data_IF_042764643740
#
_entry.id   IF_042764643740
#
_cell.length_a   1.000
_cell.length_b   1.000
_cell.length_c   1.000
_cell.angle_alpha   90.00
_cell.angle_beta   90.00
_cell.angle_gamma   90.00
#
_symmetry.space_group_name_H-M   'P 1'
#
loop_
_entity.id
_entity.type
_entity.pdbx_description
1 polymer ?
2 polymer ?
3 polymer ?
4 non-polymer ?
5 non-polymer ?
6 water ?
#
loop_
_entity_poly.entity_id
_entity_poly.type
_entity_poly.pdbx_seq_one_letter_code
_entity_poly.pdbx_strand_id
1 'polydeoxyribonucleotide' '(DA)(DG)(DG)(DA)(DC)(DC)(DOC)' ?
2 'polydeoxyribonucleotide' '(DT)(DC)(DT)(DA)(DG)(DG)(DG)(DT)(DC)(DC)(DT)' ?
#
# COMPACT_ATOMS: atom_id res chain seq x y z
N UNK C 25 9.87 19.89 18.50
CA UNK C 25 10.03 18.81 17.43
C UNK C 25 9.63 17.46 18.09
N UNK C 26 8.46 17.41 18.78
CA UNK C 26 8.03 16.16 19.34
C UNK C 26 6.74 15.64 18.66
N UNK C 27 5.49 16.12 19.02
CA UNK C 27 4.22 15.47 18.56
C UNK C 27 3.79 15.72 17.11
N UNK C 28 3.35 14.73 16.43
CA UNK C 28 3.06 14.83 15.07
C UNK C 28 1.63 14.55 14.74
N UNK C 29 1.21 15.11 13.59
CA UNK C 29 -0.10 14.93 13.03
C UNK C 29 0.10 14.32 11.60
N UNK C 30 -0.25 13.01 11.50
CA UNK C 30 0.00 12.26 10.29
C UNK C 30 -1.33 11.84 9.68
N UNK C 31 -1.39 11.83 8.32
CA UNK C 31 -2.57 11.34 7.65
C UNK C 31 -2.27 10.20 6.78
N UNK C 32 -3.13 9.17 6.82
CA UNK C 32 -2.99 8.03 5.95
C UNK C 32 -4.16 7.98 5.02
N UNK C 33 -3.93 8.04 3.70
CA UNK C 33 -4.99 8.05 2.73
C UNK C 33 -5.03 6.70 1.97
N UNK C 34 -6.18 6.09 1.92
CA UNK C 34 -6.35 4.79 1.33
C UNK C 34 -7.57 4.77 0.51
N UNK C 35 -7.43 4.60 -0.80
CA UNK C 35 -8.56 4.59 -1.73
C UNK C 35 -9.40 3.35 -1.65
N UNK C 36 -10.67 3.55 -2.01
CA UNK C 36 -11.64 2.50 -2.16
C UNK C 36 -11.49 1.58 -3.41
N UNK C 37 -11.58 0.24 -3.16
CA UNK C 37 -11.39 -0.83 -4.16
C UNK C 37 -10.74 -0.32 -5.38
N UNK C 38 -9.55 0.24 -5.19
CA UNK C 38 -8.80 0.97 -6.20
C UNK C 38 -8.91 0.52 -7.66
N UNK C 39 -8.46 -0.68 -7.99
CA UNK C 39 -8.59 -1.12 -9.38
C UNK C 39 -9.98 -1.02 -9.85
N UNK C 40 -10.93 -1.43 -9.00
CA UNK C 40 -12.33 -1.48 -9.49
C UNK C 40 -12.82 0.02 -9.76
N UNK C 41 -12.41 1.00 -8.95
CA UNK C 41 -12.74 2.36 -9.20
C UNK C 41 -12.26 2.76 -10.51
N UNK C 42 -11.04 2.48 -10.76
CA UNK C 42 -10.47 2.90 -12.07
C UNK C 42 -11.23 2.28 -13.23
N UNK C 43 -11.67 1.03 -13.09
CA UNK C 43 -12.36 0.36 -14.14
C UNK C 43 -13.66 0.95 -14.31
N UNK C 44 -14.30 1.22 -13.21
CA UNK C 44 -15.70 1.84 -13.21
C UNK C 44 -15.75 3.28 -13.79
N UNK C 45 -14.63 3.94 -13.75
CA UNK C 45 -14.60 5.23 -14.31
C UNK C 45 -14.42 5.05 -15.83
N UNK C 46 -13.66 4.06 -16.21
CA UNK C 46 -13.37 3.84 -17.59
C UNK C 46 -14.58 3.24 -18.35
N UNK C 47 -15.43 2.47 -17.67
CA UNK C 47 -16.61 1.92 -18.25
C UNK C 47 -17.83 2.09 -17.29
N UNK C 48 -18.49 3.27 -17.36
CA UNK C 48 -19.68 3.67 -16.56
C UNK C 48 -20.84 2.69 -16.47
N UNK C 49 -21.02 1.94 -17.51
CA UNK C 49 -21.99 0.87 -17.46
C UNK C 49 -21.65 -0.21 -16.42
N UNK C 50 -20.50 -0.12 -15.79
CA UNK C 50 -20.11 -1.07 -14.75
C UNK C 50 -20.48 -0.64 -13.37
N UNK C 51 -20.72 0.63 -13.13
CA UNK C 51 -21.25 1.06 -11.81
C UNK C 51 -22.55 0.34 -11.38
N UNK C 52 -22.75 0.35 -10.07
CA UNK C 52 -23.93 -0.29 -9.41
C UNK C 52 -24.10 -1.82 -9.79
N UNK C 53 -23.35 -2.30 -10.77
CA UNK C 53 -23.24 -3.75 -10.94
C UNK C 53 -22.02 -4.25 -10.18
N UNK C 54 -22.16 -5.42 -9.62
CA UNK C 54 -21.09 -5.98 -8.82
C UNK C 54 -19.92 -6.28 -9.69
N UNK C 55 -18.76 -5.77 -9.33
CA UNK C 55 -17.64 -5.86 -10.25
C UNK C 55 -16.44 -6.45 -9.62
N UNK C 56 -15.77 -7.36 -10.30
CA UNK C 56 -14.46 -7.80 -9.81
C UNK C 56 -13.40 -7.50 -10.86
N UNK C 57 -12.15 -7.43 -10.41
CA UNK C 57 -11.04 -7.21 -11.33
C UNK C 57 -10.17 -8.46 -11.24
N UNK C 58 -10.02 -9.16 -12.37
CA UNK C 58 -9.38 -10.43 -12.38
C UNK C 58 -7.95 -10.40 -12.79
N UNK C 59 -7.09 -11.21 -12.18
CA UNK C 59 -5.72 -11.38 -12.60
C UNK C 59 -5.49 -12.85 -12.59
N UNK C 60 -5.46 -13.49 -13.75
CA UNK C 60 -5.40 -14.96 -13.84
C UNK C 60 -6.61 -15.57 -13.17
N UNK C 61 -6.39 -16.42 -12.12
CA UNK C 61 -7.50 -17.14 -11.51
C UNK C 61 -7.72 -16.45 -10.21
N UNK C 62 -7.48 -15.14 -10.16
CA UNK C 62 -7.71 -14.44 -8.87
C UNK C 62 -8.48 -13.17 -8.98
N UNK C 63 -9.60 -13.01 -8.22
CA UNK C 63 -10.30 -11.71 -8.22
C UNK C 63 -9.62 -10.81 -7.20
N UNK C 64 -8.67 -10.09 -7.68
CA UNK C 64 -7.72 -9.33 -6.81
C UNK C 64 -8.49 -8.30 -5.98
N UNK C 65 -9.60 -7.71 -6.53
CA UNK C 65 -10.44 -6.78 -5.73
C UNK C 65 -11.83 -6.64 -6.45
N UNK C 66 -12.81 -6.16 -5.76
CA UNK C 66 -14.13 -6.00 -6.26
C UNK C 66 -14.76 -4.77 -5.65
N UNK C 67 -15.84 -4.17 -6.30
CA UNK C 67 -16.41 -2.95 -5.79
C UNK C 67 -17.22 -3.24 -4.61
N UNK C 68 -17.73 -2.21 -3.96
CA UNK C 68 -18.64 -2.44 -2.81
C UNK C 68 -19.91 -3.19 -3.10
N UNK C 69 -20.43 -3.10 -4.34
CA UNK C 69 -21.73 -3.80 -4.66
C UNK C 69 -21.48 -5.27 -4.52
N UNK C 70 -20.34 -5.74 -5.06
CA UNK C 70 -19.89 -7.10 -5.00
C UNK C 70 -19.61 -7.56 -3.59
N UNK C 71 -19.08 -6.68 -2.76
CA UNK C 71 -18.71 -7.14 -1.42
C UNK C 71 -19.93 -7.51 -0.59
N UNK C 72 -21.07 -6.89 -0.92
CA UNK C 72 -22.43 -7.12 -0.30
C UNK C 72 -23.03 -8.52 -0.41
N UNK C 73 -22.70 -9.13 -1.55
CA UNK C 73 -22.95 -10.48 -1.94
C UNK C 73 -21.85 -11.51 -1.51
N UNK C 74 -20.95 -11.17 -0.60
CA UNK C 74 -19.94 -12.15 -0.20
C UNK C 74 -18.61 -12.23 -0.90
N UNK C 75 -18.38 -11.45 -1.99
CA UNK C 75 -17.09 -11.50 -2.74
C UNK C 75 -16.10 -10.77 -1.84
N UNK C 76 -14.96 -11.43 -1.61
CA UNK C 76 -13.88 -10.92 -0.78
C UNK C 76 -12.72 -10.61 -1.69
N UNK C 77 -11.84 -9.75 -1.23
CA UNK C 77 -10.68 -9.46 -2.04
C UNK C 77 -9.88 -10.69 -2.07
N UNK C 78 -9.12 -10.84 -3.14
CA UNK C 78 -8.26 -12.04 -3.24
C UNK C 78 -8.97 -13.34 -3.10
N UNK C 79 -10.06 -13.49 -3.81
CA UNK C 79 -10.82 -14.71 -3.76
C UNK C 79 -10.61 -15.33 -5.13
N UNK C 80 -10.55 -16.68 -5.28
CA UNK C 80 -10.28 -17.30 -6.63
C UNK C 80 -11.49 -17.14 -7.45
N UNK C 81 -11.36 -16.98 -8.76
CA UNK C 81 -12.54 -16.85 -9.62
C UNK C 81 -13.58 -17.91 -9.38
N UNK C 82 -13.22 -19.12 -8.95
CA UNK C 82 -14.28 -20.17 -8.80
C UNK C 82 -15.26 -19.81 -7.65
N UNK C 83 -14.72 -19.52 -6.44
CA UNK C 83 -15.49 -19.19 -5.28
C UNK C 83 -16.23 -17.84 -5.52
N UNK C 84 -15.73 -16.94 -6.39
CA UNK C 84 -16.40 -15.65 -6.58
C UNK C 84 -17.62 -15.81 -7.46
N UNK C 85 -17.60 -16.78 -8.32
CA UNK C 85 -18.75 -16.95 -9.15
C UNK C 85 -19.77 -17.89 -8.52
N UNK C 86 -19.36 -18.82 -7.67
CA UNK C 86 -20.29 -19.70 -6.95
C UNK C 86 -20.71 -19.07 -5.55
N UNK C 87 -20.36 -17.80 -5.36
CA UNK C 87 -20.74 -17.02 -4.23
C UNK C 87 -21.39 -15.87 -4.83
N UNK C 88 -21.34 -15.75 -6.16
CA UNK C 88 -21.96 -14.65 -6.89
C UNK C 88 -21.90 -14.77 -8.41
N UNK C 89 -22.86 -15.52 -8.95
CA UNK C 89 -22.99 -15.85 -10.39
C UNK C 89 -23.10 -14.61 -11.16
N UNK C 90 -23.92 -13.77 -10.58
CA UNK C 90 -24.08 -12.44 -11.04
C UNK C 90 -22.74 -11.70 -10.83
N UNK C 91 -21.80 -11.76 -11.73
CA UNK C 91 -20.54 -11.10 -11.40
C UNK C 91 -19.78 -10.74 -12.63
N UNK C 92 -19.57 -9.41 -12.82
CA UNK C 92 -18.79 -8.89 -13.92
C UNK C 92 -17.27 -8.82 -13.61
N UNK C 93 -16.51 -9.33 -14.55
CA UNK C 93 -15.14 -9.49 -14.38
C UNK C 93 -14.44 -8.87 -15.51
N UNK C 94 -13.44 -8.00 -15.19
CA UNK C 94 -12.52 -7.41 -16.17
C UNK C 94 -11.15 -7.72 -15.79
N UNK C 95 -10.30 -7.69 -16.76
CA UNK C 95 -8.95 -8.17 -16.53
C UNK C 95 -8.04 -6.98 -16.12
N UNK C 96 -7.40 -7.13 -14.99
CA UNK C 96 -6.48 -6.18 -14.48
C UNK C 96 -4.95 -6.59 -14.47
N UNK C 97 -4.58 -7.38 -15.43
CA UNK C 97 -3.18 -7.90 -15.50
C UNK C 97 -2.20 -6.82 -15.86
N UNK C 98 -2.67 -5.87 -16.64
CA UNK C 98 -1.92 -4.73 -17.12
C UNK C 98 -2.19 -3.56 -16.17
N UNK C 99 -1.18 -3.21 -15.41
CA UNK C 99 -1.35 -2.18 -14.37
C UNK C 99 -1.13 -0.71 -14.86
N UNK C 100 -0.95 -0.48 -16.15
CA UNK C 100 -0.71 0.80 -16.65
C UNK C 100 -1.65 1.93 -16.13
N UNK C 101 -2.93 1.81 -16.41
CA UNK C 101 -3.85 2.82 -15.93
C UNK C 101 -3.92 2.98 -14.35
N UNK C 102 -3.79 1.89 -13.62
CA UNK C 102 -3.77 1.98 -12.19
C UNK C 102 -2.48 2.74 -11.72
N UNK C 103 -1.39 2.48 -12.40
CA UNK C 103 -0.19 3.12 -12.08
C UNK C 103 -0.29 4.67 -12.38
N UNK C 104 -0.96 5.00 -13.44
CA UNK C 104 -0.98 6.39 -13.79
C UNK C 104 -1.81 7.14 -12.82
N UNK C 105 -2.94 6.56 -12.47
CA UNK C 105 -3.86 7.16 -11.56
C UNK C 105 -3.21 7.23 -10.14
N UNK C 106 -2.50 6.16 -9.75
CA UNK C 106 -1.70 6.14 -8.48
C UNK C 106 -0.80 7.36 -8.32
N UNK C 107 -0.04 7.69 -9.39
CA UNK C 107 0.82 8.89 -9.36
C UNK C 107 0.10 10.17 -9.40
N UNK C 108 -1.03 10.24 -10.08
CA UNK C 108 -1.78 11.48 -10.08
C UNK C 108 -2.28 11.74 -8.61
N UNK C 109 -2.66 10.69 -7.93
CA UNK C 109 -3.09 10.81 -6.50
C UNK C 109 -1.97 11.37 -5.60
N UNK C 110 -0.79 10.75 -5.70
CA UNK C 110 0.32 11.11 -4.85
C UNK C 110 0.69 12.61 -5.22
N UNK C 111 0.74 12.94 -6.51
CA UNK C 111 1.13 14.26 -6.91
C UNK C 111 0.17 15.29 -6.35
N UNK C 112 -1.08 14.98 -6.29
CA UNK C 112 -2.04 15.89 -5.77
C UNK C 112 -1.76 16.07 -4.33
N UNK C 113 -1.55 14.99 -3.61
CA UNK C 113 -1.27 15.15 -2.12
C UNK C 113 0.02 15.92 -1.92
N UNK C 114 0.96 15.82 -2.86
CA UNK C 114 2.24 16.53 -2.78
C UNK C 114 2.05 18.06 -2.77
N UNK C 115 0.93 18.45 -3.35
CA UNK C 115 0.68 19.87 -3.46
C UNK C 115 0.31 20.41 -2.07
N UNK C 116 -0.35 19.62 -1.22
CA UNK C 116 -0.69 20.03 0.13
C UNK C 116 0.58 20.11 1.00
N UNK C 117 1.43 19.14 1.04
CA UNK C 117 2.63 19.14 1.81
C UNK C 117 3.56 18.19 1.03
N UNK C 118 4.70 18.68 0.66
CA UNK C 118 5.61 17.99 -0.24
C UNK C 118 6.07 16.56 0.16
N UNK C 119 6.11 16.26 1.48
CA UNK C 119 6.61 15.01 1.93
C UNK C 119 5.54 14.00 2.00
N UNK C 120 5.43 13.22 0.95
CA UNK C 120 4.42 12.15 0.85
C UNK C 120 5.01 10.84 0.64
N UNK C 121 4.52 9.84 1.33
CA UNK C 121 5.13 8.52 1.24
C UNK C 121 4.09 7.52 0.64
N UNK C 122 4.49 6.81 -0.38
CA UNK C 122 3.60 5.83 -0.82
C UNK C 122 3.79 4.47 -0.16
N UNK C 123 2.72 3.64 -0.14
CA UNK C 123 2.70 2.31 0.25
C UNK C 123 1.74 1.64 -0.78
N UNK C 124 2.29 0.88 -1.75
CA UNK C 124 1.41 0.15 -2.68
C UNK C 124 0.94 1.29 -3.62
N UNK C 125 0.04 0.98 -4.54
CA UNK C 125 -0.42 1.94 -5.50
C UNK C 125 -1.52 2.86 -4.98
N UNK C 126 -2.13 2.55 -3.81
CA UNK C 126 -3.30 3.39 -3.38
C UNK C 126 -3.25 3.89 -1.96
N UNK C 127 -2.09 3.88 -1.32
CA UNK C 127 -1.97 4.37 0.01
C UNK C 127 -0.82 5.42 0.07
N UNK C 128 -1.10 6.51 0.82
CA UNK C 128 -0.15 7.59 0.91
C UNK C 128 -0.16 8.12 2.35
N UNK C 129 1.00 8.42 2.90
CA UNK C 129 1.15 9.03 4.18
C UNK C 129 1.61 10.38 3.96
N UNK C 130 1.16 11.33 4.78
CA UNK C 130 1.53 12.70 4.67
C UNK C 130 1.67 13.19 6.08
N UNK C 131 2.74 13.95 6.35
CA UNK C 131 3.01 14.45 7.64
C UNK C 131 2.43 15.81 7.55
N UNK C 132 1.35 16.01 8.30
CA UNK C 132 0.65 17.25 8.27
C UNK C 132 1.11 18.17 9.32
N UNK C 133 2.11 17.75 10.10
CA UNK C 133 2.51 18.50 11.26
C UNK C 133 2.82 20.03 11.02
N UNK C 134 3.60 20.38 10.03
CA UNK C 134 3.89 21.79 9.80
C UNK C 134 2.70 22.50 9.35
N UNK C 135 1.94 21.91 8.44
CA UNK C 135 0.68 22.55 7.93
C UNK C 135 -0.36 22.87 9.10
N UNK C 136 -0.54 21.91 10.00
CA UNK C 136 -1.42 22.13 11.10
C UNK C 136 -1.01 23.38 11.91
N UNK C 137 0.24 23.45 12.28
CA UNK C 137 0.76 24.53 13.07
C UNK C 137 0.67 25.92 12.35
N UNK C 138 0.88 25.92 11.05
CA UNK C 138 0.60 27.09 10.27
C UNK C 138 -0.89 27.53 10.29
N UNK C 139 -1.82 26.61 10.26
CA UNK C 139 -3.18 27.02 10.32
C UNK C 139 -3.55 27.50 11.63
N UNK C 140 -2.95 26.94 12.64
CA UNK C 140 -3.22 27.36 14.02
C UNK C 140 -2.69 28.76 14.34
N UNK C 141 -1.56 29.11 13.78
CA UNK C 141 -0.99 30.36 14.02
C UNK C 141 -1.80 31.41 13.39
N UNK C 142 -2.50 31.09 12.35
CA UNK C 142 -3.37 32.06 11.64
C UNK C 142 -4.58 32.37 12.48
N UNK C 143 -4.98 31.47 13.34
CA UNK C 143 -6.20 31.70 14.08
C UNK C 143 -5.99 32.62 15.28
N UNK C 144 -6.65 33.80 15.24
CA UNK C 144 -6.80 34.64 16.47
C UNK C 144 -7.38 33.79 17.71
N UNK C 145 -7.19 34.32 18.93
CA UNK C 145 -7.45 33.57 20.19
C UNK C 145 -8.99 33.38 20.48
N UNK C 146 -9.78 32.75 19.60
CA UNK C 146 -11.21 33.03 19.69
C UNK C 146 -12.10 32.14 18.90
N UNK C 147 -11.79 32.04 17.62
CA UNK C 147 -12.44 31.14 16.65
C UNK C 147 -11.95 29.67 16.86
N UNK C 148 -10.85 29.59 17.59
CA UNK C 148 -10.24 28.32 17.99
C UNK C 148 -11.14 27.52 18.94
N UNK C 149 -12.08 28.21 19.55
CA UNK C 149 -13.09 27.57 20.40
C UNK C 149 -14.25 26.96 19.53
N UNK C 150 -14.18 27.25 18.24
CA UNK C 150 -15.11 26.75 17.28
C UNK C 150 -14.49 25.65 16.30
N UNK C 151 -13.25 25.26 16.56
CA UNK C 151 -12.57 24.20 15.84
C UNK C 151 -13.35 22.92 15.95
N UNK C 152 -13.73 22.41 14.80
CA UNK C 152 -14.53 21.23 14.81
C UNK C 152 -13.86 20.13 14.03
N UNK C 153 -14.40 18.98 14.24
CA UNK C 153 -13.90 17.84 13.55
C UNK C 153 -14.54 17.68 12.21
N UNK C 154 -13.85 17.07 11.31
CA UNK C 154 -14.39 16.71 10.10
C UNK C 154 -14.35 15.17 9.97
N UNK C 155 -15.52 14.53 9.90
CA UNK C 155 -15.57 13.07 9.90
C UNK C 155 -15.83 12.44 11.36
N UNK C 156 -15.61 11.13 11.42
CA UNK C 156 -15.77 10.34 12.58
C UNK C 156 -14.62 10.61 13.59
N UNK C 157 -14.91 10.34 14.84
CA UNK C 157 -13.91 10.40 15.92
C UNK C 157 -13.87 8.92 16.42
N UNK C 158 -12.72 8.29 16.29
CA UNK C 158 -12.55 6.89 16.71
C UNK C 158 -13.10 6.74 18.18
N UNK C 159 -13.90 5.66 18.32
CA UNK C 159 -14.48 5.27 19.63
C UNK C 159 -15.36 6.27 20.15
N UNK C 160 -15.84 7.18 19.27
CA UNK C 160 -16.84 8.10 19.68
C UNK C 160 -16.36 9.01 20.96
N UNK C 161 -15.06 9.11 21.11
CA UNK C 161 -14.44 9.81 22.18
C UNK C 161 -14.79 11.30 22.16
N UNK C 162 -14.82 11.86 23.33
CA UNK C 162 -15.19 13.24 23.44
C UNK C 162 -14.05 14.21 23.14
N UNK C 163 -14.37 15.33 22.65
CA UNK C 163 -13.34 16.26 22.40
C UNK C 163 -13.17 17.29 23.48
N UNK C 164 -11.95 17.66 23.74
CA UNK C 164 -11.63 18.60 24.74
C UNK C 164 -10.91 19.67 24.01
N UNK C 165 -11.58 20.77 23.77
CA UNK C 165 -11.08 21.92 23.06
C UNK C 165 -9.90 22.64 23.76
N UNK C 166 -9.60 22.34 25.03
CA UNK C 166 -8.50 22.93 25.71
C UNK C 166 -7.27 22.07 25.55
N UNK C 167 -7.50 20.83 25.08
CA UNK C 167 -6.33 19.94 24.83
C UNK C 167 -5.68 20.31 23.45
N UNK C 168 -4.51 20.90 23.55
CA UNK C 168 -3.80 21.22 22.39
C UNK C 168 -3.65 20.05 21.37
N UNK C 169 -3.54 18.81 21.84
CA UNK C 169 -3.41 17.68 20.92
C UNK C 169 -4.66 17.37 20.18
N UNK C 170 -5.79 17.45 20.87
CA UNK C 170 -7.14 17.29 20.24
C UNK C 170 -7.32 18.29 19.19
N UNK C 171 -6.88 19.54 19.44
CA UNK C 171 -7.02 20.65 18.47
C UNK C 171 -6.26 20.46 17.17
N UNK C 172 -5.01 20.11 17.32
CA UNK C 172 -4.12 19.79 16.17
C UNK C 172 -4.69 18.58 15.39
N UNK C 173 -5.10 17.51 16.08
CA UNK C 173 -5.65 16.39 15.35
C UNK C 173 -6.96 16.81 14.64
N UNK C 174 -7.77 17.67 15.26
CA UNK C 174 -9.03 18.09 14.53
C UNK C 174 -8.67 18.93 13.32
N UNK C 175 -7.67 19.86 13.45
CA UNK C 175 -7.22 20.64 12.26
C UNK C 175 -6.69 19.68 11.20
N UNK C 176 -6.03 18.62 11.71
CA UNK C 176 -5.55 17.50 10.88
C UNK C 176 -6.73 16.81 10.19
N UNK C 177 -7.90 16.68 10.82
CA UNK C 177 -9.00 16.01 10.11
C UNK C 177 -9.61 16.85 9.06
N UNK C 178 -9.56 18.17 9.19
CA UNK C 178 -9.97 19.13 8.18
C UNK C 178 -9.06 19.14 6.99
N UNK C 179 -7.74 19.02 7.19
CA UNK C 179 -6.86 18.96 6.00
C UNK C 179 -7.25 17.68 5.20
N UNK C 180 -7.55 16.62 5.96
CA UNK C 180 -7.90 15.35 5.40
C UNK C 180 -9.08 15.44 4.60
N UNK C 181 -10.05 16.11 5.08
CA UNK C 181 -11.28 16.25 4.27
C UNK C 181 -11.01 17.00 3.00
N UNK C 182 -10.19 18.02 3.05
CA UNK C 182 -9.93 18.84 1.87
C UNK C 182 -9.19 18.02 0.81
N UNK C 183 -8.25 17.20 1.25
CA UNK C 183 -7.57 16.28 0.45
C UNK C 183 -8.62 15.31 -0.29
N UNK C 184 -9.44 14.66 0.50
CA UNK C 184 -10.45 13.84 -0.06
C UNK C 184 -11.41 14.57 -1.09
N UNK C 185 -11.73 15.79 -0.75
CA UNK C 185 -12.63 16.56 -1.58
C UNK C 185 -11.79 16.77 -2.99
N UNK C 186 -10.53 17.17 -2.89
CA UNK C 186 -9.73 17.41 -4.02
C UNK C 186 -9.56 16.14 -4.88
N UNK C 187 -9.17 15.03 -4.27
CA UNK C 187 -9.05 13.82 -4.93
C UNK C 187 -10.33 13.54 -5.76
N UNK C 188 -11.48 13.85 -5.20
CA UNK C 188 -12.76 13.59 -5.86
C UNK C 188 -13.09 14.63 -7.01
N UNK C 189 -12.99 15.91 -6.72
CA UNK C 189 -13.17 16.91 -7.69
C UNK C 189 -12.22 16.87 -8.83
N UNK C 190 -10.99 16.54 -8.52
CA UNK C 190 -9.86 16.63 -9.48
C UNK C 190 -9.59 15.38 -10.23
N UNK C 191 -9.80 14.24 -9.59
CA UNK C 191 -9.47 12.93 -10.21
C UNK C 191 -10.63 11.96 -10.21
N UNK C 192 -11.78 12.33 -9.59
CA UNK C 192 -12.90 11.49 -9.59
C UNK C 192 -12.80 10.29 -8.62
N UNK C 193 -11.94 10.31 -7.63
CA UNK C 193 -11.72 9.13 -6.86
C UNK C 193 -12.11 9.31 -5.44
N UNK C 194 -12.68 8.23 -4.89
CA UNK C 194 -13.06 8.25 -3.46
C UNK C 194 -12.16 7.43 -2.59
N UNK C 195 -12.09 7.78 -1.31
CA UNK C 195 -11.22 7.03 -0.41
C UNK C 195 -11.34 7.41 0.99
N UNK C 196 -10.68 6.66 1.84
CA UNK C 196 -10.74 6.89 3.30
C UNK C 196 -9.47 7.60 3.77
N UNK C 197 -9.54 8.22 4.93
CA UNK C 197 -8.33 8.84 5.46
C UNK C 197 -8.42 8.61 6.98
N UNK C 198 -7.24 8.58 7.60
CA UNK C 198 -7.22 8.46 9.05
C UNK C 198 -6.19 9.37 9.57
N UNK C 199 -6.52 10.09 10.61
CA UNK C 199 -5.54 11.08 11.16
C UNK C 199 -5.20 10.62 12.58
N UNK C 200 -3.92 10.52 12.86
CA UNK C 200 -3.40 10.06 14.09
C UNK C 200 -2.01 10.65 14.35
N UNK C 201 -1.40 10.25 15.40
CA UNK C 201 -0.14 10.84 15.80
C UNK C 201 1.12 10.13 15.34
N UNK C 202 0.97 8.95 14.71
CA UNK C 202 2.07 8.28 14.04
C UNK C 202 1.58 7.46 12.84
N UNK C 203 2.50 6.94 12.04
CA UNK C 203 2.11 6.16 10.88
C UNK C 203 1.28 4.94 11.20
N UNK C 204 1.69 4.21 12.18
CA UNK C 204 0.98 2.94 12.54
C UNK C 204 -0.46 3.27 12.86
N UNK C 205 -0.69 4.16 13.81
CA UNK C 205 -1.99 4.56 14.23
C UNK C 205 -2.90 5.14 13.08
N UNK C 206 -2.35 6.06 12.28
CA UNK C 206 -3.08 6.62 11.16
C UNK C 206 -3.58 5.49 10.18
N UNK C 207 -2.77 4.49 9.95
CA UNK C 207 -3.13 3.50 9.04
C UNK C 207 -4.16 2.53 9.64
N UNK C 208 -4.00 2.22 10.85
CA UNK C 208 -4.90 1.38 11.52
C UNK C 208 -6.27 2.08 11.61
N UNK C 209 -6.29 3.32 11.93
CA UNK C 209 -7.58 4.04 12.08
C UNK C 209 -8.24 4.52 10.80
N UNK C 210 -7.53 4.51 9.70
CA UNK C 210 -8.18 4.83 8.38
C UNK C 210 -9.13 3.81 7.92
N UNK C 211 -9.01 2.55 8.43
CA UNK C 211 -9.92 1.51 8.04
C UNK C 211 -11.20 1.32 8.86
N UNK C 212 -11.34 2.00 9.98
CA UNK C 212 -12.47 1.77 10.83
C UNK C 212 -13.81 2.05 10.20
N UNK C 213 -13.90 3.08 9.36
CA UNK C 213 -15.21 3.44 8.66
C UNK C 213 -15.03 3.35 7.19
N UNK C 214 -15.45 2.21 6.70
CA UNK C 214 -14.75 1.66 5.58
C UNK C 214 -14.95 2.21 4.38
N UNK C 215 -16.20 2.36 3.86
CA UNK C 215 -16.31 2.85 2.38
C UNK C 215 -15.83 4.27 2.13
N UNK C 216 -16.48 5.36 2.28
CA UNK C 216 -15.71 6.63 1.67
C UNK C 216 -15.75 7.65 2.75
N UNK C 217 -14.90 7.47 3.77
CA UNK C 217 -15.05 8.10 5.09
C UNK C 217 -13.74 8.38 5.70
N UNK C 218 -13.72 9.15 6.76
CA UNK C 218 -12.52 9.41 7.50
C UNK C 218 -12.68 9.45 8.99
N UNK C 219 -11.66 9.00 9.69
CA UNK C 219 -11.67 8.83 11.11
C UNK C 219 -10.43 9.45 11.72
N UNK C 220 -10.57 10.04 12.92
CA UNK C 220 -9.43 10.66 13.57
C UNK C 220 -9.29 10.04 14.94
N UNK C 221 -8.05 9.77 15.33
CA UNK C 221 -7.75 9.07 16.61
C UNK C 221 -7.21 10.02 17.64
N UNK C 222 -7.96 10.20 18.78
CA UNK C 222 -7.44 11.06 19.89
C UNK C 222 -6.50 10.15 20.75
N UNK C 223 -5.46 10.71 21.35
CA UNK C 223 -4.58 9.86 22.21
C UNK C 223 -5.22 9.00 23.19
N UNK C 224 -6.24 9.51 23.78
CA UNK C 224 -6.87 8.67 24.86
C UNK C 224 -7.42 7.36 24.37
N UNK C 225 -7.49 7.15 23.06
CA UNK C 225 -8.14 5.91 22.55
C UNK C 225 -7.20 5.03 21.83
N UNK C 226 -5.91 5.28 21.98
CA UNK C 226 -4.90 4.49 21.41
C UNK C 226 -4.97 3.04 21.79
N UNK C 227 -4.99 2.79 23.10
CA UNK C 227 -5.03 1.32 23.56
C UNK C 227 -6.34 0.61 23.01
N UNK C 228 -7.48 1.31 23.00
CA UNK C 228 -8.72 0.75 22.53
C UNK C 228 -8.49 0.29 21.10
N UNK C 229 -7.92 1.16 20.27
CA UNK C 229 -7.70 0.84 18.81
C UNK C 229 -6.82 -0.41 18.71
N UNK C 230 -5.68 -0.35 19.40
CA UNK C 230 -4.65 -1.44 19.27
C UNK C 230 -5.26 -2.69 19.75
N UNK C 231 -6.08 -2.64 20.84
CA UNK C 231 -6.61 -3.92 21.38
C UNK C 231 -7.81 -4.38 20.61
N UNK C 232 -8.36 -3.53 19.70
CA UNK C 232 -9.50 -3.99 18.93
C UNK C 232 -8.96 -4.98 17.88
N UNK C 233 -7.64 -4.99 17.59
CA UNK C 233 -7.13 -6.03 16.70
C UNK C 233 -7.31 -7.51 17.24
N UNK C 234 -7.54 -8.47 16.38
CA UNK C 234 -7.72 -9.83 16.82
C UNK C 234 -6.55 -10.71 16.62
N UNK C 235 -5.66 -10.39 15.71
CA UNK C 235 -4.42 -11.19 15.55
C UNK C 235 -3.18 -10.28 15.30
N UNK C 236 -2.04 -10.61 15.85
CA UNK C 236 -0.92 -9.72 15.70
C UNK C 236 -0.43 -9.59 14.26
N UNK C 237 -0.76 -10.51 13.39
CA UNK C 237 -0.55 -10.26 12.01
C UNK C 237 -1.23 -8.98 11.45
N UNK C 238 -2.10 -8.39 12.24
CA UNK C 238 -2.94 -7.28 11.75
C UNK C 238 -2.15 -5.96 11.99
N UNK C 239 -1.11 -6.10 12.80
CA UNK C 239 -0.19 -5.02 12.91
C UNK C 239 0.77 -4.83 11.69
N UNK C 240 0.65 -3.70 11.04
CA UNK C 240 1.60 -3.32 9.97
C UNK C 240 3.06 -3.48 10.43
N UNK C 241 3.85 -4.32 9.79
CA UNK C 241 5.16 -4.58 10.22
C UNK C 241 5.38 -6.04 10.65
N UNK C 242 4.32 -6.70 11.18
CA UNK C 242 4.33 -8.11 11.48
C UNK C 242 3.68 -8.91 10.36
N UNK C 243 4.46 -9.73 9.64
CA UNK C 243 3.84 -10.43 8.48
C UNK C 243 3.72 -11.92 8.67
N UNK C 244 3.35 -12.65 7.58
CA UNK C 244 3.28 -14.19 7.57
C UNK C 244 4.36 -14.90 8.41
N UNK C 245 5.59 -14.42 8.34
CA UNK C 245 6.68 -15.11 9.03
C UNK C 245 6.90 -14.80 10.45
N UNK C 246 7.22 -13.59 10.83
CA UNK C 246 7.22 -13.26 12.21
C UNK C 246 5.90 -13.67 12.96
N UNK C 247 4.73 -13.53 12.32
CA UNK C 247 3.48 -14.03 12.94
C UNK C 247 3.58 -15.50 13.36
N UNK C 248 3.96 -16.38 12.41
CA UNK C 248 4.10 -17.83 12.72
C UNK C 248 5.06 -18.05 13.88
N UNK C 249 6.20 -17.34 13.92
CA UNK C 249 7.17 -17.45 15.02
C UNK C 249 6.64 -16.95 16.29
N UNK C 250 5.90 -15.84 16.30
CA UNK C 250 5.32 -15.31 17.52
C UNK C 250 4.36 -16.35 18.19
N UNK C 251 3.63 -17.05 17.35
CA UNK C 251 2.74 -18.11 17.80
C UNK C 251 3.47 -19.22 18.43
N UNK C 252 4.49 -19.71 17.77
CA UNK C 252 5.23 -20.86 18.29
C UNK C 252 5.59 -20.52 19.68
N UNK C 253 5.70 -19.25 20.02
CA UNK C 253 5.98 -18.94 21.41
C UNK C 253 4.78 -18.70 22.34
N UNK C 254 3.58 -19.04 21.95
CA UNK C 254 2.40 -18.61 22.73
C UNK C 254 1.84 -17.16 22.66
N UNK C 255 2.45 -16.28 21.86
CA UNK C 255 2.03 -14.93 21.67
C UNK C 255 0.94 -14.81 20.56
N UNK C 256 -0.32 -14.66 20.97
CA UNK C 256 -1.38 -14.59 20.02
C UNK C 256 -2.08 -13.24 19.98
N UNK C 257 -2.36 -12.65 21.13
CA UNK C 257 -3.04 -11.39 21.13
C UNK C 257 -2.11 -10.23 21.15
N UNK C 258 -2.61 -9.07 20.79
CA UNK C 258 -1.73 -7.89 20.92
C UNK C 258 -1.22 -7.76 22.34
N UNK C 259 -2.03 -8.15 23.36
CA UNK C 259 -1.63 -8.03 24.78
C UNK C 259 -0.56 -8.97 25.12
N UNK C 260 -0.61 -10.16 24.56
CA UNK C 260 0.42 -11.22 24.77
C UNK C 260 1.74 -10.64 24.36
N UNK C 261 1.80 -10.05 23.17
CA UNK C 261 3.04 -9.45 22.70
C UNK C 261 3.47 -8.27 23.54
N UNK C 262 2.50 -7.43 23.93
CA UNK C 262 2.80 -6.34 24.85
C UNK C 262 3.64 -6.89 26.01
N UNK C 263 3.08 -7.89 26.66
CA UNK C 263 3.53 -8.34 27.98
C UNK C 263 4.67 -9.41 27.88
N UNK C 264 4.98 -9.87 26.67
CA UNK C 264 5.93 -10.94 26.50
C UNK C 264 7.31 -10.44 26.88
N UNK C 265 8.14 -11.37 27.38
CA UNK C 265 9.52 -10.99 27.78
C UNK C 265 10.49 -10.34 26.72
N UNK C 266 11.00 -9.13 26.98
CA UNK C 266 11.87 -8.50 25.98
C UNK C 266 13.05 -9.37 25.70
N UNK C 267 13.67 -9.89 26.74
CA UNK C 267 14.87 -10.69 26.51
C UNK C 267 14.59 -11.95 25.65
N UNK C 268 13.48 -12.63 25.91
CA UNK C 268 13.23 -13.90 25.20
C UNK C 268 12.91 -13.70 23.73
N UNK C 269 12.19 -12.60 23.43
CA UNK C 269 11.87 -12.13 22.06
C UNK C 269 13.11 -11.55 21.46
N UNK C 270 13.85 -10.76 22.29
CA UNK C 270 15.06 -9.99 21.86
C UNK C 270 15.83 -11.10 21.16
N UNK C 271 15.93 -12.23 21.86
CA UNK C 271 16.79 -13.33 21.46
C UNK C 271 16.26 -14.44 20.54
N UNK C 272 15.37 -14.11 19.67
CA UNK C 272 14.67 -15.15 18.96
C UNK C 272 14.11 -14.54 17.73
N UNK C 273 14.20 -13.21 17.58
CA UNK C 273 13.86 -12.49 16.31
C UNK C 273 14.95 -11.53 15.96
N UNK C 274 15.79 -11.28 16.96
CA UNK C 274 16.85 -10.34 16.89
C UNK C 274 16.38 -9.11 17.57
N UNK C 275 17.34 -8.43 18.20
CA UNK C 275 17.01 -7.15 18.81
C UNK C 275 16.26 -6.15 17.92
N UNK C 276 16.48 -6.21 16.59
CA UNK C 276 15.89 -5.27 15.64
C UNK C 276 14.45 -5.54 15.39
N UNK C 277 14.20 -6.72 14.84
CA UNK C 277 12.84 -7.18 14.68
C UNK C 277 12.08 -7.08 16.01
N UNK C 278 12.72 -7.37 17.13
CA UNK C 278 12.00 -7.50 18.37
C UNK C 278 11.82 -6.24 19.12
N UNK C 279 12.74 -5.36 19.09
CA UNK C 279 12.47 -4.27 19.99
C UNK C 279 11.45 -3.38 19.23
N UNK C 280 11.42 -3.52 17.92
CA UNK C 280 10.55 -2.73 17.12
C UNK C 280 9.10 -3.19 17.19
N UNK C 281 8.88 -4.46 16.99
CA UNK C 281 7.47 -4.91 16.95
C UNK C 281 6.85 -4.83 18.29
N UNK C 282 7.66 -4.88 19.36
CA UNK C 282 7.14 -4.74 20.68
C UNK C 282 6.60 -3.31 20.90
N UNK C 283 7.32 -2.32 20.39
CA UNK C 283 6.84 -0.92 20.38
C UNK C 283 5.49 -0.79 19.60
N UNK C 284 5.47 -1.41 18.44
CA UNK C 284 4.30 -1.45 17.66
C UNK C 284 3.03 -1.99 18.41
N UNK C 285 3.24 -2.98 19.24
CA UNK C 285 2.18 -3.64 20.01
C UNK C 285 1.56 -2.71 21.01
N UNK C 286 2.24 -1.61 21.29
CA UNK C 286 1.74 -0.60 22.21
C UNK C 286 1.22 0.58 21.44
N UNK C 287 1.36 0.58 20.12
CA UNK C 287 0.87 1.73 19.36
C UNK C 287 1.88 2.80 19.12
N UNK C 288 3.11 2.46 19.52
CA UNK C 288 4.21 3.36 19.48
C UNK C 288 4.98 3.11 18.22
N UNK C 289 5.27 4.18 17.49
CA UNK C 289 5.96 4.09 16.24
C UNK C 289 6.55 5.45 15.87
N UNK C 290 7.89 5.53 15.84
CA UNK C 290 8.58 6.77 15.61
C UNK C 290 9.06 6.97 14.17
N UNK C 291 8.81 6.03 13.30
CA UNK C 291 9.33 6.09 11.95
C UNK C 291 8.71 7.34 11.19
N UNK C 292 9.54 8.09 10.53
CA UNK C 292 9.07 9.35 9.94
C UNK C 292 8.43 9.01 8.56
N UNK C 293 7.66 9.93 8.09
CA UNK C 293 7.07 9.83 6.78
C UNK C 293 8.20 10.14 5.80
N UNK C 294 8.54 9.23 4.95
CA UNK C 294 9.63 9.53 4.02
C UNK C 294 9.13 9.96 2.59
N UNK C 295 9.78 10.91 1.96
CA UNK C 295 9.46 11.31 0.56
C UNK C 295 9.73 10.18 -0.43
N UNK C 296 8.70 9.57 -1.01
CA UNK C 296 8.89 8.48 -1.90
C UNK C 296 9.54 8.92 -3.27
N UNK C 297 9.13 10.09 -3.80
CA UNK C 297 9.62 10.49 -4.99
C UNK C 297 9.41 9.52 -6.21
N UNK C 298 10.29 9.58 -7.17
CA UNK C 298 10.17 8.75 -8.34
C UNK C 298 10.50 7.37 -7.91
N UNK C 299 10.01 6.41 -8.62
CA UNK C 299 10.20 5.02 -8.34
C UNK C 299 11.69 4.58 -8.36
N UNK C 300 12.04 3.48 -7.61
CA UNK C 300 13.38 2.95 -7.55
C UNK C 300 13.45 1.74 -8.39
N UNK C 301 12.34 1.42 -9.07
CA UNK C 301 12.34 0.25 -10.01
C UNK C 301 11.05 0.20 -10.85
N UNK C 302 11.13 -0.48 -11.99
CA UNK C 302 9.97 -0.67 -12.93
C UNK C 302 10.09 -2.09 -13.31
N UNK C 303 9.11 -2.92 -13.09
CA UNK C 303 9.27 -4.28 -13.55
C UNK C 303 7.90 -4.77 -14.19
N UNK C 304 7.94 -5.77 -15.03
CA UNK C 304 6.73 -6.39 -15.53
C UNK C 304 6.97 -7.85 -15.21
N UNK C 305 5.91 -8.60 -15.23
CA UNK C 305 5.95 -9.92 -14.71
C UNK C 305 4.85 -10.67 -15.51
N UNK C 306 4.86 -12.02 -15.33
CA UNK C 306 4.00 -12.93 -16.00
C UNK C 306 4.04 -14.24 -15.37
N UNK C 307 2.89 -14.78 -15.15
CA UNK C 307 2.62 -16.11 -14.66
C UNK C 307 2.12 -17.06 -15.76
N UNK C 308 2.14 -18.35 -15.42
CA UNK C 308 1.86 -19.48 -16.34
C UNK C 308 2.22 -20.77 -15.59
N UNK C 309 1.36 -21.79 -15.48
CA UNK C 309 1.67 -22.79 -14.46
C UNK C 309 2.23 -23.88 -15.21
N UNK C 310 3.51 -24.13 -14.88
CA UNK C 310 4.65 -24.80 -15.59
C UNK C 310 4.60 -24.75 -17.08
N UNK C 311 3.99 -23.65 -17.57
CA UNK C 311 4.04 -23.34 -19.00
C UNK C 311 5.45 -23.06 -19.62
N UNK C 312 6.54 -22.90 -18.83
CA UNK C 312 7.88 -22.61 -19.47
C UNK C 312 8.79 -23.83 -19.87
N UNK C 313 8.64 -24.39 -21.15
CA UNK C 313 9.44 -25.46 -21.77
C UNK C 313 10.92 -25.53 -21.15
N UNK C 314 11.85 -24.74 -21.71
CA UNK C 314 13.06 -24.18 -20.99
C UNK C 314 13.97 -23.41 -22.00
N UNK C 315 13.36 -22.63 -22.90
CA UNK C 315 14.01 -21.73 -23.89
C UNK C 315 13.11 -21.56 -25.14
N UNK C 316 12.02 -22.29 -25.17
CA UNK C 316 10.88 -21.88 -25.96
C UNK C 316 10.29 -20.60 -25.29
N UNK C 317 10.79 -20.25 -24.09
CA UNK C 317 10.32 -19.11 -23.25
C UNK C 317 11.43 -18.03 -22.93
N UNK C 318 12.11 -17.68 -23.98
CA UNK C 318 12.83 -16.45 -24.16
C UNK C 318 11.86 -15.50 -24.84
N UNK C 319 10.80 -16.00 -25.50
CA UNK C 319 9.85 -15.12 -26.23
C UNK C 319 9.05 -14.28 -25.28
N UNK C 320 8.80 -14.93 -24.13
CA UNK C 320 8.11 -14.38 -22.98
C UNK C 320 8.95 -13.19 -22.54
N UNK C 321 10.29 -13.36 -22.66
CA UNK C 321 11.24 -12.34 -22.16
C UNK C 321 11.28 -11.13 -23.10
N UNK C 322 11.17 -11.36 -24.39
CA UNK C 322 11.06 -10.23 -25.32
C UNK C 322 9.74 -9.46 -25.05
N UNK C 323 8.62 -10.09 -24.68
CA UNK C 323 7.36 -9.29 -24.35
C UNK C 323 7.56 -8.22 -23.26
N UNK C 324 7.93 -8.73 -22.11
CA UNK C 324 8.15 -7.95 -20.92
C UNK C 324 9.05 -6.73 -21.23
N UNK C 325 10.04 -6.98 -22.08
CA UNK C 325 10.93 -5.95 -22.58
C UNK C 325 10.31 -4.87 -23.49
N UNK C 326 9.67 -5.29 -24.56
CA UNK C 326 8.91 -4.33 -25.34
C UNK C 326 8.28 -3.31 -24.35
N UNK C 327 7.43 -3.80 -23.39
CA UNK C 327 6.71 -2.91 -22.42
C UNK C 327 7.62 -2.06 -21.57
N UNK C 328 8.45 -2.73 -20.87
CA UNK C 328 9.25 -1.98 -19.97
C UNK C 328 9.99 -0.85 -20.67
N UNK C 329 10.62 -1.19 -21.80
CA UNK C 329 11.47 -0.27 -22.50
C UNK C 329 10.80 1.03 -22.64
N UNK C 330 9.59 0.99 -23.21
CA UNK C 330 8.75 2.16 -23.26
C UNK C 330 8.50 2.90 -21.89
N UNK C 331 7.95 2.22 -20.92
CA UNK C 331 7.87 2.81 -19.61
C UNK C 331 9.08 3.63 -19.07
N UNK C 332 10.17 2.91 -18.79
CA UNK C 332 11.47 3.40 -18.25
C UNK C 332 12.02 4.59 -19.03
N UNK C 333 11.62 4.63 -20.29
CA UNK C 333 11.86 5.77 -21.12
C UNK C 333 11.18 7.04 -20.66
N UNK C 334 9.83 7.04 -20.76
CA UNK C 334 8.87 8.08 -20.28
C UNK C 334 9.34 8.99 -19.10
N UNK C 335 9.81 8.35 -18.03
CA UNK C 335 10.27 8.96 -16.75
C UNK C 335 11.42 9.97 -17.01
N UNK C 336 12.33 9.54 -17.89
CA UNK C 336 13.56 10.24 -18.28
C UNK C 336 14.76 9.42 -17.83
N UNK C 337 14.96 9.35 -16.49
CA UNK C 337 15.99 8.54 -15.81
C UNK C 337 16.07 7.12 -16.44
N UNK C 338 17.31 6.72 -16.50
CA UNK C 338 17.62 5.47 -17.09
C UNK C 338 18.12 4.54 -15.95
N UNK C 339 17.75 3.27 -16.07
CA UNK C 339 18.20 2.25 -15.14
C UNK C 339 19.64 1.89 -15.39
N UNK C 340 20.36 1.54 -14.33
CA UNK C 340 21.75 1.18 -14.54
C UNK C 340 21.94 -0.29 -14.30
N UNK C 341 20.86 -1.01 -14.09
CA UNK C 341 20.93 -2.43 -13.73
C UNK C 341 19.67 -3.15 -14.28
N UNK C 342 19.81 -4.40 -14.73
CA UNK C 342 18.67 -5.28 -15.17
C UNK C 342 18.64 -6.54 -14.26
N UNK C 343 17.51 -7.22 -14.21
CA UNK C 343 17.41 -8.38 -13.35
C UNK C 343 16.43 -9.30 -13.94
N UNK C 344 16.71 -10.60 -13.94
CA UNK C 344 15.60 -11.50 -14.25
C UNK C 344 15.29 -12.35 -13.07
N UNK C 345 13.98 -12.71 -12.92
CA UNK C 345 13.49 -13.61 -11.86
C UNK C 345 12.77 -14.88 -12.40
N UNK C 346 12.63 -15.94 -11.56
CA UNK C 346 11.97 -17.16 -11.97
C UNK C 346 11.36 -17.84 -10.78
N UNK C 347 10.53 -18.89 -11.02
CA UNK C 347 10.17 -19.84 -9.96
C UNK C 347 9.81 -21.29 -10.59
N UNK C 348 9.84 -22.40 -9.81
CA UNK C 348 9.82 -23.78 -10.38
C UNK C 348 8.71 -24.72 -9.76
N UNK C 349 8.31 -25.80 -10.46
CA UNK C 349 6.99 -26.49 -10.28
C UNK C 349 6.84 -27.66 -9.28
N UNK C 350 6.19 -27.51 -8.11
CA UNK C 350 6.24 -28.56 -7.07
C UNK C 350 5.12 -28.64 -6.01
N UNK C 351 5.51 -29.03 -4.79
CA UNK C 351 4.66 -29.31 -3.60
C UNK C 351 4.49 -28.14 -2.51
N UNK C 352 4.39 -26.87 -2.93
CA UNK C 352 4.08 -25.67 -2.09
C UNK C 352 5.24 -25.10 -1.29
N UNK C 353 6.45 -25.17 -1.89
CA UNK C 353 7.61 -24.35 -1.46
C UNK C 353 7.39 -22.90 -2.00
N UNK C 354 6.32 -22.65 -2.77
CA UNK C 354 5.80 -21.29 -3.15
C UNK C 354 6.80 -20.14 -2.92
N UNK C 355 7.06 -19.80 -1.64
CA UNK C 355 8.23 -18.91 -1.24
C UNK C 355 9.43 -18.62 -2.31
N UNK C 356 9.84 -19.65 -3.09
CA UNK C 356 11.09 -19.60 -3.88
C UNK C 356 11.20 -18.89 -5.25
N UNK C 357 11.83 -17.69 -5.20
CA UNK C 357 12.20 -16.94 -6.42
C UNK C 357 13.68 -17.02 -6.50
N UNK C 358 14.23 -16.94 -7.71
CA UNK C 358 15.68 -16.80 -7.95
C UNK C 358 15.90 -15.58 -8.92
N UNK C 359 17.05 -14.93 -8.81
CA UNK C 359 17.43 -13.89 -9.72
C UNK C 359 18.90 -13.79 -9.93
N UNK C 360 19.23 -13.18 -11.07
CA UNK C 360 20.61 -12.77 -11.46
C UNK C 360 20.53 -11.28 -11.87
N UNK C 361 21.14 -10.43 -11.04
CA UNK C 361 21.22 -9.02 -11.38
C UNK C 361 22.57 -8.89 -12.21
N UNK C 362 22.65 -7.80 -12.98
CA UNK C 362 23.78 -7.49 -13.85
C UNK C 362 23.80 -5.98 -14.24
N UNK C 363 24.93 -5.30 -14.28
CA UNK C 363 24.84 -3.89 -14.71
C UNK C 363 24.59 -3.80 -16.23
N UNK C 364 23.90 -2.73 -16.62
CA UNK C 364 23.45 -2.40 -17.96
C UNK C 364 24.48 -1.61 -18.75
N UNK C 365 25.14 -2.17 -19.77
CA UNK C 365 26.29 -1.46 -20.42
C UNK C 365 26.02 0.03 -20.76
N UNK C 366 26.95 0.95 -20.38
CA UNK C 366 26.82 2.40 -20.59
C UNK C 366 26.40 2.84 -22.02
N UNK C 367 26.53 1.91 -22.98
CA UNK C 367 26.38 2.09 -24.43
C UNK C 367 24.87 2.02 -24.82
N UNK C 368 24.27 0.92 -24.39
CA UNK C 368 22.83 0.68 -24.51
C UNK C 368 21.92 1.63 -23.62
N UNK C 369 22.45 2.30 -22.60
CA UNK C 369 21.67 3.28 -21.85
C UNK C 369 21.15 4.42 -22.75
N UNK C 370 21.36 4.36 -24.06
CA UNK C 370 20.82 5.36 -24.93
C UNK C 370 20.21 4.83 -26.18
N UNK C 379 17.87 -0.94 -29.91
CA UNK C 379 17.86 -0.83 -28.40
C UNK C 379 17.59 -2.18 -27.70
N UNK C 380 16.65 -2.85 -28.33
CA UNK C 380 16.13 -4.11 -27.83
C UNK C 380 17.22 -5.06 -28.00
N UNK C 381 17.51 -5.26 -29.29
CA UNK C 381 18.34 -6.32 -29.80
C UNK C 381 19.53 -6.75 -28.77
N UNK C 382 20.36 -5.85 -28.31
CA UNK C 382 21.39 -6.29 -27.36
C UNK C 382 20.87 -6.68 -25.97
N UNK C 383 19.89 -5.92 -25.44
CA UNK C 383 19.16 -6.22 -24.18
C UNK C 383 18.73 -7.64 -24.01
N UNK C 384 18.03 -8.10 -25.03
CA UNK C 384 17.61 -9.48 -25.09
C UNK C 384 18.80 -10.43 -24.74
N UNK C 385 19.88 -10.30 -25.53
CA UNK C 385 20.95 -11.20 -25.33
C UNK C 385 21.57 -11.14 -23.86
N UNK C 386 21.59 -9.99 -23.17
CA UNK C 386 22.14 -9.88 -21.79
C UNK C 386 21.32 -10.75 -20.82
N UNK C 387 20.01 -10.45 -20.79
CA UNK C 387 18.99 -11.24 -20.10
C UNK C 387 19.04 -12.73 -20.41
N UNK C 388 19.31 -13.07 -21.65
CA UNK C 388 19.51 -14.42 -21.95
C UNK C 388 20.73 -15.15 -21.35
N UNK C 389 21.89 -14.47 -21.31
CA UNK C 389 23.11 -15.03 -20.71
C UNK C 389 22.75 -15.17 -19.21
N UNK C 390 22.09 -14.13 -18.71
CA UNK C 390 21.56 -14.10 -17.34
C UNK C 390 20.60 -15.28 -17.00
N UNK C 391 19.74 -15.60 -17.94
CA UNK C 391 18.86 -16.79 -17.92
C UNK C 391 19.60 -18.09 -17.71
N UNK C 392 20.72 -18.19 -18.44
CA UNK C 392 21.52 -19.39 -18.48
C UNK C 392 22.32 -19.57 -17.23
N UNK C 393 22.85 -18.50 -16.67
CA UNK C 393 23.38 -18.72 -15.35
C UNK C 393 22.37 -19.42 -14.35
N UNK C 394 21.08 -19.65 -14.79
CA UNK C 394 19.88 -20.11 -14.03
C UNK C 394 19.22 -21.45 -14.21
N UNK C 404 7.21 -21.95 -13.46
CA UNK C 404 5.87 -21.57 -13.00
C UNK C 404 5.79 -20.08 -13.23
N UNK C 405 6.89 -19.35 -13.37
CA UNK C 405 6.81 -17.92 -13.78
C UNK C 405 8.06 -16.98 -13.84
N UNK C 406 7.97 -16.01 -14.79
CA UNK C 406 8.99 -15.03 -15.31
C UNK C 406 8.73 -13.46 -15.20
N UNK C 407 9.85 -12.73 -14.98
CA UNK C 407 9.86 -11.31 -14.82
C UNK C 407 11.16 -10.49 -14.91
N UNK C 408 10.98 -9.25 -15.30
CA UNK C 408 12.15 -8.42 -15.58
C UNK C 408 12.10 -7.12 -14.81
N UNK C 409 13.12 -6.86 -14.01
CA UNK C 409 13.23 -5.57 -13.29
C UNK C 409 14.33 -4.66 -13.90
N UNK C 410 14.07 -3.36 -13.95
CA UNK C 410 15.05 -2.32 -14.27
C UNK C 410 15.23 -1.61 -12.98
N UNK C 411 16.35 -1.71 -12.30
CA UNK C 411 16.59 -0.92 -11.07
C UNK C 411 17.69 -0.01 -11.20
N UNK C 412 18.04 0.56 -9.99
CA UNK C 412 19.11 1.56 -9.78
C UNK C 412 18.95 2.75 -10.80
N UNK C 413 17.82 3.47 -10.80
CA UNK C 413 17.57 4.66 -11.65
C UNK C 413 18.23 5.99 -11.25
N UNK C 414 18.60 6.84 -12.24
CA UNK C 414 19.36 8.13 -12.00
C UNK C 414 19.00 9.37 -12.89
X LIG D 1 -7.43 0.78 -0.65
X LIG E 1 -5.11 -0.53 1.40
X LIG F 1 -6.02 -2.53 -1.01
X LIG F 1 -6.12 -1.16 -0.71
X LIG F 1 -5.76 -3.47 0.17
X LIG F 1 -7.35 -3.08 -1.69
X LIG F 1 -8.56 -2.14 -2.16
X LIG F 1 -8.85 -2.69 -3.52
X LIG F 1 -8.17 -0.63 -2.27
X LIG F 1 -9.88 -2.31 -1.25
X LIG F 1 -10.36 -1.33 0.01
X LIG F 1 -9.16 -0.45 0.45
X LIG F 1 -10.82 -2.29 1.11
X LIG F 1 -11.49 -0.45 -0.49
X LIG F 1 -5.03 -2.71 -2.20
X LIG F 1 -5.07 -1.83 -3.46
X LIG F 1 -5.04 -2.40 -4.75
X LIG F 1 -3.84 -3.08 -5.12
X LIG F 1 -6.19 -3.26 -5.02
X LIG F 1 -7.20 -2.59 -5.83
X LIG F 1 -5.64 -4.48 -5.73
X LIG F 1 -4.13 -4.40 -5.64
X LIG F 1 -3.68 -5.42 -4.67
X LIG F 1 -3.16 -6.57 -5.23
X LIG F 1 -2.96 -6.64 -6.46
X LIG F 1 -2.59 -7.59 -4.46
X LIG F 1 -2.58 -7.58 -3.16
X LIG F 1 -2.14 -8.63 -2.57
X LIG F 1 -3.22 -6.46 -2.49
X LIG F 1 -3.31 -6.43 -1.14
X LIG F 1 -3.74 -5.45 -3.28
#
# INVERSE_FOLDING_TARGET
MELADVGAAASSQGVHDQVLPTPNASSRVIVHVDLDCFYAQVEMISNPELKDKPLGVQQKYLVVTCNYEARKLGVKKLMNVRDAKEKCPQLVLVNGEDLTRYREMSYKVTELLEEFSPVVERLGFDENFVDLTEMVEKRLQQLQSDELSAVTVSGHVYNNQSINLLDVLHIRLLVGSQIAAEMREAMYNQLGLTGCAGVASNKLLAKLVSGVFKPNQQTVLLPESCQHLIHSLNHIKEIPGIGYKTAKCLEALGINSVRDLQTFSPKILEKELGISVAQRIQKLSFGEDNSPVILSGPPQSFSEEDSFKKCSSEVEAKNKIEELLASLLNRVCQDGRKPHTVRLIIRRYSSEKHYGRESRQCPIPSHVIQKLGTGNYDVMTPMVDILMKLFRNMVNVKMPFHLTLLSVCFCNLKALNTAK
MG MG
MG MG
TTP PA O1A O2A O3A PB O1B O2B O3B PG O1G O2G O3G O5' C5' C4' O4' C3' O3' C2' C1' N1 C2 O2 N3 C4 O4 C5 C5M C6
#
